data_IF_882800459184
#
_entry.id   IF_882800459184
#
_cell.length_a   1.000
_cell.length_b   1.000
_cell.length_c   1.000
_cell.angle_alpha   90.00
_cell.angle_beta   90.00
_cell.angle_gamma   90.00
#
_symmetry.space_group_name_H-M   'P 1'
#
loop_
_entity.id
_entity.type
_entity.pdbx_description
1 polymer ?
#
# COMPACT_ATOMS: atom_id res chain seq x y z
N UNK A 1 -11.94 -0.61 4.66
CA UNK A 1 -12.33 -1.25 3.53
C UNK A 1 -13.68 -2.09 4.12
N UNK A 2 -13.53 -3.19 5.19
CA UNK A 2 -14.99 -3.74 5.32
C UNK A 2 -15.97 -3.45 6.42
N UNK A 3 -15.29 -2.49 7.22
CA UNK A 3 -16.27 -1.55 7.82
C UNK A 3 -17.26 -0.40 6.80
N UNK A 4 -16.64 -0.15 5.83
CA UNK A 4 -17.58 0.23 5.17
C UNK A 4 -18.56 -0.36 4.06
N UNK A 5 -17.73 -1.58 4.09
CA UNK A 5 -18.59 -2.64 2.99
C UNK A 5 -18.35 -4.16 3.36
N UNK A 6 -19.55 -4.59 3.85
CA UNK A 6 -18.75 -6.00 4.79
C UNK A 6 -18.75 -6.94 3.57
N UNK A 7 -19.46 -6.72 2.60
CA UNK A 7 -19.52 -7.82 1.47
C UNK A 7 -18.25 -8.07 0.33
N UNK A 8 -17.38 -6.78 0.53
CA UNK A 8 -15.93 -6.75 -0.22
C UNK A 8 -15.08 -7.76 -0.17
N UNK A 9 -15.15 -8.51 -1.56
CA UNK A 9 -14.15 -9.94 -1.34
C UNK A 9 -12.15 -8.95 -1.39
N UNK A 10 -11.37 -8.83 -0.63
CA UNK A 10 -10.71 -8.60 -0.16
C UNK A 10 -9.41 -9.47 -0.17
N UNK A 11 -8.68 -9.52 -1.62
CA UNK A 11 -7.24 -10.70 -1.29
C UNK A 11 -6.26 -9.79 -1.41
N UNK A 12 -5.25 -10.65 -1.02
CA UNK A 12 -3.80 -9.97 -0.84
C UNK A 12 -2.88 -10.86 -1.14
N UNK A 13 -1.83 -10.20 -2.27
CA UNK A 13 -0.82 -10.79 -2.93
C UNK A 13 0.61 -10.21 -2.24
N UNK A 14 1.34 -11.39 -1.41
CA UNK A 14 2.67 -11.23 -0.96
C UNK A 14 3.48 -11.87 -1.61
N UNK A 15 4.40 -10.65 -1.96
CA UNK A 15 5.71 -10.78 -2.78
C UNK A 15 6.81 -11.33 -1.90
N UNK A 16 7.68 -11.97 -3.18
CA UNK A 16 8.97 -12.81 -2.28
C UNK A 16 10.26 -11.21 -2.30
N UNK A 17 9.54 -10.11 -2.22
CA UNK A 17 10.42 -8.58 -1.74
C UNK A 17 10.94 -9.07 -0.14
N UNK A 18 10.72 -9.92 0.44
CA UNK A 18 11.13 -10.21 1.83
C UNK A 18 11.47 -11.80 2.46
N UNK A 19 12.08 -11.92 3.71
CA UNK A 19 12.86 -13.10 3.64
C UNK A 19 11.96 -14.06 4.35
N UNK A 20 10.78 -14.01 4.95
CA UNK A 20 10.01 -14.46 5.78
C UNK A 20 8.70 -14.74 5.21
N UNK A 21 7.76 -16.23 5.41
CA UNK A 21 6.81 -16.76 5.01
C UNK A 21 5.91 -16.16 5.81
N UNK A 22 4.15 -16.76 4.70
CA UNK A 22 3.07 -15.77 4.99
C UNK A 22 2.83 -15.66 6.36
N UNK A 23 3.18 -16.98 6.76
CA UNK A 23 2.65 -17.44 8.45
C UNK A 23 3.50 -16.79 9.76
N UNK A 24 4.06 -15.67 9.17
CA UNK A 24 4.66 -14.64 10.79
C UNK A 24 3.67 -13.65 10.52
N UNK A 25 3.22 -13.60 9.02
CA UNK A 25 2.62 -12.29 9.08
C UNK A 25 1.25 -12.50 10.28
N UNK A 26 1.36 -11.52 11.44
CA UNK A 26 0.51 -11.10 12.29
C UNK A 26 -0.45 -10.47 11.98
N UNK A 27 -0.46 -9.79 11.26
CA UNK A 27 -1.42 -9.13 10.60
C UNK A 27 -2.36 -9.58 9.77
N UNK A 28 -2.40 -10.71 8.54
CA UNK A 28 -2.60 -11.24 7.68
C UNK A 28 -3.41 -12.43 8.61
N UNK A 29 -2.77 -12.95 9.74
CA UNK A 29 -3.59 -14.14 10.52
C UNK A 29 -4.58 -13.30 11.16
N UNK A 30 -4.34 -12.23 11.82
CA UNK A 30 -5.66 -11.39 12.30
C UNK A 30 -6.81 -11.27 11.58
N UNK A 31 -6.57 -10.84 10.58
CA UNK A 31 -7.21 -10.43 9.24
C UNK A 31 -7.91 -10.80 8.85
N UNK A 32 -7.74 -12.18 8.47
CA UNK A 32 -8.39 -13.67 8.16
C UNK A 32 -9.50 -14.45 9.14
N UNK A 33 -8.96 -14.19 10.28
CA UNK A 33 -9.89 -14.90 11.91
C UNK A 33 -10.36 -14.08 11.98
N UNK A 34 -10.48 -12.36 11.83
CA UNK A 34 -11.27 -11.84 11.87
C UNK A 34 -12.51 -11.62 10.74
N UNK A 35 -12.53 -12.19 9.44
CA UNK A 35 -12.87 -12.07 8.46
C UNK A 35 -12.92 -11.11 7.51
N UNK A 36 -11.90 -10.21 8.05
CA UNK A 36 -11.52 -8.82 7.30
C UNK A 36 -10.68 -9.10 5.95
N UNK A 37 -9.94 -10.30 5.76
CA UNK A 37 -9.21 -10.52 4.54
C UNK A 37 -9.92 -11.94 4.12
N UNK A 38 -10.23 -11.87 2.70
CA UNK A 38 -10.73 -13.67 2.42
C UNK A 38 -10.10 -14.68 1.42
N UNK A 39 -8.44 -14.01 1.51
CA UNK A 39 -7.29 -14.83 1.10
C UNK A 39 -6.21 -14.32 0.90
N UNK A 40 -5.09 -15.28 0.98
CA UNK A 40 -3.90 -14.32 1.16
C UNK A 40 -2.95 -15.18 -0.29
N UNK A 41 -2.22 -14.85 -1.16
CA UNK A 41 -2.08 -15.45 -2.06
C UNK A 41 -0.26 -15.08 -1.96
N UNK A 42 0.86 -15.93 -2.50
CA UNK A 42 2.04 -15.80 -2.64
C UNK A 42 2.30 -15.84 -3.62
N UNK A 43 3.15 -14.93 -4.16
CA UNK A 43 3.83 -14.95 -6.27
C UNK A 43 5.48 -15.14 -5.86
N UNK A 44 5.96 -15.78 -6.58
CA UNK A 44 7.29 -15.63 -6.71
C UNK A 44 7.98 -17.21 -5.78
N UNK A 45 9.02 -16.10 -4.66
CA UNK A 45 9.61 -17.53 -4.31
C UNK A 45 9.07 -17.33 -2.71
N UNK A 46 7.37 -16.21 -2.77
CA UNK A 46 7.06 -16.18 -1.52
C UNK A 46 6.12 -17.63 -1.27
N UNK A 47 5.82 -18.13 -0.33
CA UNK A 47 4.69 -18.94 0.11
C UNK A 47 4.09 -19.25 1.63
N UNK A 48 3.18 -19.88 1.57
CA UNK A 48 2.24 -20.02 2.78
C UNK A 48 1.07 -19.42 2.62
N UNK A 49 0.66 -18.72 1.08
CA UNK A 49 -0.65 -18.41 1.17
C UNK A 49 -1.60 -19.48 0.60
N UNK A 50 -2.80 -18.93 0.92
CA UNK A 50 -4.26 -19.83 0.43
C UNK A 50 -3.76 -19.98 -1.06
N UNK A 51 -3.52 -20.11 -1.87
CA UNK A 51 -3.05 -19.94 -2.71
C UNK A 51 -1.58 -19.71 -3.27
N UNK A 52 -0.80 -20.63 -4.47
CA UNK A 52 0.32 -20.16 -4.92
C UNK A 52 0.32 -19.61 -6.33
N UNK A 53 0.98 -18.83 -6.83
CA UNK A 53 1.01 -18.26 -8.07
C UNK A 53 2.73 -18.00 -8.25
N UNK A 54 3.05 -18.22 -9.93
CA UNK A 54 4.23 -18.72 -10.18
C UNK A 54 5.20 -16.94 -10.30
N UNK A 55 4.40 -15.74 -10.56
CA UNK A 55 4.91 -14.62 -10.53
C UNK A 55 3.49 -13.62 -10.12
N UNK A 56 3.96 -12.12 -10.27
CA UNK A 56 2.47 -11.11 -9.69
C UNK A 56 1.36 -10.98 -11.34
N UNK A 57 1.22 -11.30 -12.27
CA UNK A 57 0.69 -11.65 -13.48
C UNK A 57 -0.27 -12.65 -12.81
N UNK A 58 0.32 -14.20 -12.46
CA UNK A 58 -0.50 -14.93 -12.23
C UNK A 58 -1.37 -14.88 -10.74
N UNK A 59 -0.96 -14.11 -10.23
CA UNK A 59 -1.11 -14.11 -9.05
C UNK A 59 -2.56 -12.97 -8.87
N UNK A 60 -2.47 -11.66 -9.85
CA UNK A 60 -3.15 -10.57 -9.96
C UNK A 60 -4.42 -11.17 -10.50
N UNK A 61 -4.57 -12.30 -11.71
CA UNK A 61 -5.11 -13.14 -12.31
C UNK A 61 -6.02 -14.17 -11.45
N UNK A 62 -5.53 -14.88 -10.54
CA UNK A 62 -5.97 -15.77 -9.41
C UNK A 62 -6.51 -14.99 -8.74
N UNK A 63 -6.15 -13.59 -8.21
CA UNK A 63 -6.93 -12.86 -7.23
C UNK A 63 -8.29 -12.47 -7.95
N UNK A 64 -8.36 -12.16 -9.50
CA UNK A 64 -9.44 -11.56 -10.06
C UNK A 64 -10.84 -12.72 -10.28
N UNK A 65 -9.64 -13.97 -10.68
CA UNK A 65 -10.85 -14.33 -11.54
C UNK A 65 -10.79 -15.74 -10.50
N UNK A 66 -10.12 -16.64 -9.97
CA UNK A 66 -10.30 -17.84 -8.77
C UNK A 66 -10.63 -17.36 -7.63
N UNK A 67 -10.18 -16.03 -6.73
CA UNK A 67 -11.14 -15.88 -5.64
C UNK A 67 -11.84 -14.68 -5.56
N UNK A 68 -11.82 -13.90 -6.81
CA UNK A 68 -13.29 -12.86 -7.31
C UNK A 68 -13.42 -11.95 -6.63
N UNK A 69 -11.66 -11.49 -5.91
CA UNK A 69 -11.37 -10.01 -5.35
C UNK A 69 -12.06 -9.20 -5.88
N UNK A 70 -12.43 -8.07 -5.43
CA UNK A 70 -13.01 -6.77 -5.32
C UNK A 70 -11.83 -5.47 -5.79
N UNK A 71 -11.16 -5.79 -4.47
CA UNK A 71 -9.64 -4.89 -4.23
C UNK A 71 -8.93 -5.68 -4.22
N UNK A 72 -7.51 -6.08 -4.51
CA UNK A 72 -6.43 -6.38 -4.45
C UNK A 72 -5.24 -5.98 -3.71
N UNK A 73 -4.73 -6.19 -2.81
CA UNK A 73 -3.64 -5.46 -1.93
C UNK A 73 -2.35 -6.05 -2.64
N UNK A 74 -1.43 -5.25 -2.57
CA UNK A 74 0.06 -6.44 -2.79
C UNK A 74 0.76 -5.61 -2.27
N UNK A 75 1.95 -6.81 -1.56
CA UNK A 75 2.77 -6.11 -0.78
C UNK A 75 4.47 -7.55 -0.30
N UNK A 76 5.20 -7.41 0.27
CA UNK A 76 5.75 -8.14 0.30
C UNK A 76 5.24 -8.44 2.15
N UNK A 77 5.63 -9.51 2.46
CA UNK A 77 5.67 -10.13 3.88
C UNK A 77 6.94 -9.39 4.77
N UNK A 78 6.92 -10.17 5.57
CA UNK A 78 7.67 -9.80 6.89
C UNK A 78 9.23 -9.59 6.42
N UNK A 79 10.34 -9.14 6.70
CA UNK A 79 11.91 -9.31 6.72
C UNK A 79 12.13 -8.43 5.51
N UNK A 80 11.93 -7.35 5.39
CA UNK A 80 12.20 -6.25 4.61
C UNK A 80 13.17 -6.06 4.30
N UNK A 81 14.32 -5.67 3.41
CA UNK A 81 15.63 -5.59 3.80
C UNK A 81 15.99 -4.16 2.65
N UNK A 82 16.61 -3.12 3.47
CA UNK A 82 17.44 -1.95 2.69
C UNK A 82 18.88 -1.74 2.88
N UNK A 83 19.73 -1.52 1.63
CA UNK A 83 21.14 -1.05 1.98
C UNK A 83 21.38 0.51 2.53
N UNK A 84 20.40 1.49 2.02
CA UNK A 84 20.63 2.54 2.36
C UNK A 84 20.95 3.44 1.22
N UNK A 85 20.99 2.24 0.44
CA UNK A 85 21.47 3.10 -1.06
C UNK A 85 20.16 3.30 -2.33
N UNK A 86 19.87 4.06 -2.92
CA UNK A 86 18.94 4.87 -3.91
C UNK A 86 18.14 3.32 -4.41
N UNK A 87 18.83 2.74 -4.69
CA UNK A 87 18.54 1.69 -5.79
C UNK A 87 18.37 -0.47 -4.73
N UNK A 88 19.10 0.06 -3.61
CA UNK A 88 19.07 -1.13 -2.82
C UNK A 88 17.94 -1.04 -1.33
N UNK A 89 16.52 -1.56 -2.04
CA UNK A 89 15.39 -1.67 -0.88
C UNK A 89 14.58 -2.63 -2.01
N UNK A 90 13.71 -3.24 -1.33
CA UNK A 90 12.76 -4.35 -1.90
C UNK A 90 11.87 -3.39 -2.04
N UNK A 91 11.49 -3.00 -1.57
CA UNK A 91 10.46 -1.58 -1.83
C UNK A 91 10.01 -1.37 -2.96
N UNK A 92 11.18 -1.53 -4.28
CA UNK A 92 11.79 -1.08 -5.30
C UNK A 92 10.51 -1.39 -6.10
N UNK A 93 10.17 -3.03 -5.84
CA UNK A 93 8.95 -3.50 -6.87
C UNK A 93 7.72 -2.83 -6.69
N UNK A 94 7.66 -2.13 -5.60
CA UNK A 94 5.93 -1.21 -6.00
C UNK A 94 5.98 -1.18 -7.60
N UNK A 95 6.74 -0.06 -7.86
CA UNK A 95 6.77 0.23 -9.56
C UNK A 95 6.55 -0.83 -10.29
N UNK A 96 7.19 -2.06 -10.34
CA UNK A 96 7.01 -3.17 -11.45
C UNK A 96 5.39 -4.00 -11.36
N UNK A 97 5.03 -3.71 -9.66
CA UNK A 97 3.69 -4.13 -9.34
C UNK A 97 2.50 -3.08 -9.96
N UNK A 98 2.72 -1.99 -9.62
CA UNK A 98 2.09 -0.46 -10.87
C UNK A 98 2.00 -1.44 -12.25
N UNK A 99 2.68 -1.78 -13.03
CA UNK A 99 2.98 -1.71 -14.28
C UNK A 99 2.30 -2.98 -14.64
N UNK A 100 2.59 -4.11 -13.79
CA UNK A 100 2.07 -5.40 -14.03
C UNK A 100 0.58 -5.58 -13.89
N UNK A 101 0.00 -4.67 -12.87
CA UNK A 101 -1.66 -3.92 -12.93
C UNK A 101 -2.19 -3.67 -14.32
N UNK A 102 -1.42 -2.43 -14.63
CA UNK A 102 -1.94 -1.93 -16.28
C UNK A 102 -1.59 -2.88 -17.35
N UNK A 103 -0.64 -3.97 -17.13
CA UNK A 103 -0.69 -4.45 -18.13
C UNK A 103 -1.70 -5.86 -18.15
N UNK A 104 -2.39 -5.81 -17.16
CA UNK A 104 -3.51 -6.46 -17.00
C UNK A 104 -4.74 -6.00 -17.09
N UNK A 105 -5.07 -4.77 -17.77
CA UNK A 105 -5.91 -3.73 -17.82
C UNK A 105 -6.62 -3.14 -16.31
N UNK A 106 -5.94 -3.61 -15.20
CA UNK A 106 -6.21 -3.03 -13.86
C UNK A 106 -6.35 -1.83 -13.64
N UNK A 107 -6.68 -1.12 -12.78
CA UNK A 107 -6.27 0.00 -12.26
C UNK A 107 -5.24 0.32 -11.00
N UNK A 108 -4.43 0.74 -11.53
CA UNK A 108 -3.41 0.92 -10.50
C UNK A 108 -3.93 2.42 -9.14
N UNK A 109 -3.49 1.77 -8.06
CA UNK A 109 -3.38 2.55 -6.86
C UNK A 109 -2.02 2.58 -6.20
N UNK A 110 -1.11 3.31 -6.51
CA UNK A 110 0.14 3.38 -5.75
C UNK A 110 -0.39 4.16 -3.95
N UNK A 111 0.38 3.18 -3.14
CA UNK A 111 0.66 3.67 -1.58
C UNK A 111 1.32 4.33 -1.31
N UNK A 112 1.61 5.88 -0.93
CA UNK A 112 2.20 6.71 -1.02
C UNK A 112 3.03 5.83 0.56
N UNK A 113 4.13 5.75 1.32
CA UNK A 113 4.79 6.22 2.40
C UNK A 113 4.64 7.49 2.78
N UNK A 114 4.18 7.50 3.81
CA UNK A 114 3.99 9.23 4.12
C UNK A 114 4.53 9.56 5.96
N UNK A 115 5.54 10.49 6.28
CA UNK A 115 5.50 10.72 7.86
C UNK A 115 6.10 11.78 7.92
N UNK A 116 5.91 12.06 9.43
CA UNK A 116 6.47 13.30 9.75
C UNK A 116 7.16 13.63 11.09
N UNK A 117 7.26 12.16 11.89
CA UNK A 117 7.57 11.37 12.78
C UNK A 117 9.52 11.82 13.17
N UNK A 118 9.64 11.39 11.65
CA UNK A 118 11.38 11.66 11.67
C UNK A 118 11.59 13.09 12.35
N UNK A 119 12.59 13.31 13.16
CA UNK A 119 12.63 15.03 12.99
C UNK A 119 13.76 15.42 11.78
N UNK A 120 14.58 14.47 11.15
CA UNK A 120 15.46 15.02 10.13
C UNK A 120 14.63 15.28 8.74
N UNK A 121 14.26 16.75 8.72
CA UNK A 121 13.44 17.03 7.48
C UNK A 121 13.46 15.57 5.77
N UNK A 122 14.84 15.67 5.91
CA UNK A 122 15.15 14.80 4.60
C UNK A 122 13.98 12.87 4.34
N UNK A 123 13.71 12.98 5.64
CA UNK A 123 12.71 11.94 6.26
C UNK A 123 11.18 12.15 6.44
N UNK A 124 10.85 13.08 6.34
CA UNK A 124 9.66 14.16 6.45
C UNK A 124 8.63 13.89 5.07
N UNK A 125 7.62 13.88 4.79
CA UNK A 125 6.45 13.81 4.17
C UNK A 125 6.92 12.35 3.31
N UNK A 126 6.66 12.69 2.17
CA UNK A 126 6.47 11.15 1.18
C UNK A 126 7.98 10.49 1.09
N UNK A 127 8.09 9.43 1.45
CA UNK A 127 9.33 8.51 1.52
C UNK A 127 10.02 8.71 0.28
N UNK A 128 11.77 8.94 0.05
CA UNK A 128 12.57 8.78 -0.89
C UNK A 128 12.74 7.70 -1.87
N UNK A 129 11.92 6.45 -1.12
CA UNK A 129 11.95 5.66 -1.41
C UNK A 129 10.58 5.29 -2.45
N UNK A 130 9.00 6.41 -1.91
CA UNK A 130 7.80 6.17 -2.79
C UNK A 130 8.37 6.79 -4.03
N UNK A 131 8.98 8.51 -4.25
CA UNK A 131 9.38 9.04 -4.83
C UNK A 131 10.45 8.37 -5.85
N UNK A 132 11.57 7.45 -5.44
CA UNK A 132 12.64 6.54 -6.36
C UNK A 132 11.50 5.75 -7.01
N UNK A 133 10.03 5.36 -6.85
CA UNK A 133 9.37 4.38 -7.36
C UNK A 133 8.95 4.76 -8.19
N UNK A 134 7.70 6.40 -8.44
CA UNK A 134 6.87 6.70 -8.66
C UNK A 134 7.79 7.43 -9.74
N UNK A 135 8.80 7.90 -9.85
CA UNK A 135 10.24 8.69 -10.81
C UNK A 135 10.49 8.01 -11.19
N UNK A 136 11.13 6.50 -11.37
CA UNK A 136 12.32 6.04 -11.86
C UNK A 136 11.58 4.45 -12.14
N UNK A 137 10.49 3.74 -11.30
CA UNK A 137 10.44 2.64 -11.84
C UNK A 137 8.87 2.30 -12.39
N UNK A 138 8.12 3.06 -11.97
CA UNK A 138 6.81 2.45 -13.14
C UNK A 138 6.25 3.59 -14.21
N UNK A 139 6.14 3.28 -15.27
CA UNK A 139 5.97 3.50 -16.33
C UNK A 139 4.69 3.96 -16.53
N UNK A 140 3.32 3.03 -15.75
CA UNK A 140 2.32 3.82 -16.37
C UNK A 140 1.49 4.57 -15.20
N UNK A 141 0.32 5.49 -15.78
CA UNK A 141 -0.61 5.93 -15.01
C UNK A 141 -0.61 5.42 -13.97
N UNK A 142 -0.79 5.84 -12.63
CA UNK A 142 -1.66 5.19 -11.73
C UNK A 142 -2.15 6.77 -10.85
N UNK A 143 -3.03 6.15 -9.89
CA UNK A 143 -4.07 6.81 -8.66
C UNK A 143 -2.89 7.03 -7.66
N UNK A 144 -2.10 8.21 -7.20
CA UNK A 144 -1.36 8.41 -6.21
C UNK A 144 -2.55 9.23 -4.92
N UNK A 145 -3.15 8.10 -3.94
CA UNK A 145 -4.03 8.76 -2.59
C UNK A 145 -3.29 9.48 -1.66
N UNK A 146 -3.43 10.63 -1.36
CA UNK A 146 -2.37 11.69 -0.57
C UNK A 146 -3.68 11.64 0.77
N UNK A 147 -3.10 11.51 1.85
CA UNK A 147 -4.43 12.04 2.90
C UNK A 147 -4.53 14.16 3.17
N UNK A 148 -5.63 14.26 3.21
CA UNK A 148 -6.53 15.41 4.12
C UNK A 148 -5.26 15.72 4.95
N UNK A 149 -4.19 16.49 5.16
CA UNK A 149 -3.22 16.75 6.34
C UNK A 149 -3.16 18.75 6.45
N UNK A 150 -2.94 19.56 7.50
CA UNK A 150 -2.63 20.70 7.74
C UNK A 150 -1.61 21.59 6.53
N UNK A 151 -2.20 22.58 6.20
CA UNK A 151 -1.42 23.48 4.73
C UNK A 151 0.05 23.28 5.02
N UNK A 152 0.49 23.18 6.09
CA UNK A 152 1.96 23.63 6.30
C UNK A 152 2.75 21.86 5.47
N UNK A 153 1.90 20.98 5.85
CA UNK A 153 2.54 19.37 5.90
C UNK A 153 1.61 19.40 4.09
N UNK A 154 0.61 19.45 3.26
CA UNK A 154 -0.05 19.72 2.37
C UNK A 154 1.14 20.17 1.42
N UNK A 155 1.44 21.61 1.62
CA UNK A 155 2.16 22.38 0.97
C UNK A 155 3.99 21.47 0.79
N UNK A 156 4.03 21.07 1.94
CA UNK A 156 5.35 20.00 2.03
C UNK A 156 5.85 18.60 0.89
N UNK A 157 4.23 17.91 1.07
CA UNK A 157 4.13 16.79 -0.11
C UNK A 157 3.98 17.54 -1.16
N UNK A 158 3.20 18.44 -1.73
CA UNK A 158 2.86 18.61 -3.14
C UNK A 158 4.31 19.45 -3.87
N UNK A 159 5.16 20.09 -2.58
CA UNK A 159 6.89 20.59 -3.68
C UNK A 159 7.19 19.13 -3.74
N UNK A 160 7.54 18.26 -2.92
CA UNK A 160 7.93 16.66 -3.27
C UNK A 160 7.38 16.41 -3.97
N UNK A 161 5.89 16.59 -4.63
CA UNK A 161 5.57 15.81 -5.99
C UNK A 161 5.78 17.02 -7.18
N UNK A 162 6.56 18.14 -7.30
CA UNK A 162 7.00 18.88 -8.11
C UNK A 162 7.96 18.85 -8.21
N UNK A 163 9.10 19.06 -7.39
CA UNK A 163 10.13 18.55 -7.30
C UNK A 163 10.91 17.28 -8.06
N UNK A 164 9.69 16.33 -8.39
CA UNK A 164 9.97 15.18 -8.08
C UNK A 164 9.87 14.63 -9.73
N UNK A 165 8.97 15.73 -10.24
CA UNK A 165 8.10 15.63 -11.33
C UNK A 165 7.38 14.95 -11.93
N UNK A 166 6.39 14.58 -10.88
CA UNK A 166 5.31 13.68 -10.54
C UNK A 166 4.09 13.89 -11.32
N UNK A 167 3.42 15.42 -11.02
CA UNK A 167 2.26 16.20 -11.77
C UNK A 167 1.79 15.42 -13.11
N UNK A 168 3.30 15.37 -13.89
CA UNK A 168 1.90 15.10 -14.91
C UNK A 168 2.24 13.52 -15.57
N UNK A 169 2.43 12.44 -14.85
CA UNK A 169 2.62 10.98 -14.75
C UNK A 169 1.43 10.79 -14.22
N UNK A 170 1.21 11.23 -13.08
CA UNK A 170 0.03 10.29 -11.92
C UNK A 170 -1.24 11.73 -11.72
N UNK A 171 -2.06 10.80 -11.39
CA UNK A 171 -3.61 11.25 -10.81
C UNK A 171 -3.42 11.00 -9.67
N UNK A 172 -3.46 12.43 -8.84
CA UNK A 172 -3.02 12.44 -7.69
C UNK A 172 -4.67 13.08 -6.54
N UNK A 173 -5.21 12.34 -5.66
CA UNK A 173 -6.47 12.64 -5.18
C UNK A 173 -5.96 13.11 -3.81
N UNK A 174 -6.76 14.31 -2.93
CA UNK A 174 -6.44 14.17 -1.36
C UNK A 174 -7.87 13.79 -1.07
N UNK A 175 -7.37 12.46 0.03
CA UNK A 175 -9.06 11.72 0.44
C UNK A 175 -8.63 12.83 1.83
N UNK A 176 -10.12 12.87 2.70
CA UNK A 176 -9.86 13.16 3.39
C UNK A 176 -10.64 11.89 4.48
N UNK A 177 -9.69 11.24 5.00
CA UNK A 177 -10.12 9.84 6.01
C UNK A 177 -9.97 9.60 7.00
N UNK A 178 -10.36 11.09 8.31
CA UNK A 178 -9.54 10.69 9.49
C UNK A 178 -10.17 9.28 10.72
N UNK A 179 -10.95 8.79 10.45
CA UNK A 179 -11.99 7.94 10.84
C UNK A 179 -10.98 6.74 10.82
N UNK A 180 -9.74 6.27 10.38
CA UNK A 180 -9.26 5.22 10.46
C UNK A 180 -8.05 5.00 11.53
N UNK A 181 -8.10 6.85 11.93
CA UNK A 181 -7.00 6.81 13.12
C UNK A 181 -7.98 5.98 14.47
N UNK A 182 -9.31 6.31 14.48
CA UNK A 182 -10.42 5.73 15.57
C UNK A 182 -10.74 4.04 15.37
N UNK A 183 -10.65 3.93 14.12
CA UNK A 183 -10.70 2.32 14.17
C UNK A 183 -9.81 1.56 14.34
N UNK A 184 -8.28 2.28 14.01
CA UNK A 184 -7.09 1.26 14.61
C UNK A 184 -7.42 1.40 15.98
N UNK A 185 -7.24 2.59 16.95
CA UNK A 185 -7.13 3.19 18.14
C UNK A 185 -8.16 2.33 18.59
N UNK A 186 -9.30 2.05 18.70
CA UNK A 186 -10.25 1.00 18.65
C UNK A 186 -10.42 -0.27 18.71
N UNK A 187 -9.75 -0.56 17.63
CA UNK A 187 -9.53 -2.50 17.24
C UNK A 187 -8.67 -2.97 18.08
N UNK A 188 -8.72 -4.09 17.83
CA UNK A 188 -8.59 -5.36 18.99
C UNK A 188 -6.79 -5.47 18.14
N UNK A 189 -6.43 -5.18 17.41
CA UNK A 189 -5.08 -4.54 16.58
C UNK A 189 -4.20 -4.31 16.94
N UNK A 190 -3.47 -3.63 17.79
CA UNK A 190 -2.30 -2.63 17.72
C UNK A 190 -1.47 -2.80 16.42
N UNK A 191 -2.39 -1.88 15.97
CA UNK A 191 -0.92 -1.46 14.45
C UNK A 191 0.04 -0.83 15.08
N UNK A 192 1.11 -1.06 14.24
CA UNK A 192 1.84 0.04 14.37
C UNK A 192 3.09 -0.56 13.31
N UNK A 193 4.23 0.55 12.89
CA UNK A 193 5.09 0.72 12.05
C UNK A 193 6.64 1.35 12.66
N UNK A 194 7.43 0.49 12.06
CA UNK A 194 8.93 0.99 12.21
C UNK A 194 8.90 1.17 14.35
N UNK A 195 7.74 0.18 15.04
CA UNK A 195 7.92 0.08 16.20
C UNK A 195 7.08 1.66 16.73
N UNK A 196 6.49 2.15 15.93
CA UNK A 196 5.63 3.57 16.69
C UNK A 196 3.95 3.05 16.50
N UNK A 197 3.63 3.63 17.36
CA UNK A 197 1.97 3.32 17.24
C UNK A 197 1.33 4.78 16.57
N UNK A 198 -0.36 4.25 16.23
CA UNK A 198 -0.88 4.83 15.41
C UNK A 198 -0.77 6.67 15.70
N UNK A 199 -0.70 6.96 17.16
CA UNK A 199 -0.96 7.72 17.94
C UNK A 199 0.95 9.21 17.67
N UNK A 200 1.99 8.05 17.41
CA UNK A 200 2.60 8.62 16.79
C UNK A 200 3.39 8.71 15.78
N UNK A 201 2.58 8.13 14.44
CA UNK A 201 3.16 7.80 13.38
C UNK A 201 1.27 8.11 12.38
N UNK A 202 0.92 8.86 12.59
CA UNK A 202 -0.76 9.70 12.23
C UNK A 202 -0.70 9.38 11.17
N UNK A 203 -0.18 10.31 10.43
CA UNK A 203 0.16 10.47 8.61
C UNK A 203 0.00 9.38 7.87
N UNK A 204 1.11 8.26 8.25
CA UNK A 204 1.43 7.40 7.83
C UNK A 204 0.26 6.28 7.53
N UNK A 205 -0.95 5.94 8.76
CA UNK A 205 -1.90 5.87 9.17
C UNK A 205 -3.10 6.44 8.31
N UNK A 206 -3.15 7.75 8.20
CA UNK A 206 -3.78 8.59 7.30
C UNK A 206 -3.50 8.16 5.89
N UNK A 207 -2.15 8.14 5.58
CA UNK A 207 -2.55 7.96 4.15
C UNK A 207 -2.75 6.74 3.64
N UNK A 208 -2.49 5.28 4.98
CA UNK A 208 -3.02 4.40 4.34
C UNK A 208 -5.01 4.21 4.24
N UNK A 209 -5.16 5.53 4.99
CA UNK A 209 -6.59 5.65 4.90
C UNK A 209 -7.34 6.29 3.70
N UNK A 210 -6.33 7.48 2.83
CA UNK A 210 -6.75 7.36 2.08
C UNK A 210 -6.73 6.58 0.55
N UNK A 211 -5.70 5.94 0.78
CA UNK A 211 -5.49 4.73 -0.42
C UNK A 211 -6.65 3.80 -0.65
N UNK A 212 -7.09 3.57 1.00
CA UNK A 212 -8.19 2.95 1.22
C UNK A 212 -9.86 3.27 0.77
N UNK A 213 -9.74 4.41 0.95
CA UNK A 213 -10.91 5.34 0.00
C UNK A 213 -10.59 5.83 -1.11
N UNK A 214 -10.31 5.78 -1.71
CA UNK A 214 -9.74 5.81 -3.17
C UNK A 214 -9.81 4.64 -3.80
N UNK A 215 -9.36 3.33 -3.19
CA UNK A 215 -9.89 2.72 -4.13
C UNK A 215 -11.08 1.97 -4.04
N UNK A 216 -11.56 2.25 -3.15
CA UNK A 216 -13.06 2.00 -3.17
C UNK A 216 -13.98 2.95 -3.79
N UNK A 217 -13.44 4.35 -3.76
CA UNK A 217 -14.48 4.75 -4.76
C UNK A 217 -13.91 4.29 -6.47
N UNK A 218 -12.77 4.13 -6.88
CA UNK A 218 -12.36 3.40 -7.76
C UNK A 218 -13.16 1.80 -8.28
N UNK A 219 -13.42 1.28 -7.24
CA UNK A 219 -14.05 -0.10 -7.67
C UNK A 219 -15.66 0.53 -7.64
N UNK A 220 -16.39 1.41 -6.94
CA UNK A 220 -17.80 1.77 -7.17
C UNK A 220 -17.75 2.94 -7.95
N UNK A 221 -17.15 3.47 -9.07
CA UNK A 221 -17.18 3.74 -10.04
C UNK A 221 -17.24 5.35 -9.75
N UNK A 222 -16.73 5.86 -8.09
CA UNK A 222 -16.97 7.41 -8.03
C UNK A 222 -15.99 8.07 -8.02
#
# INVERSE_FOLDING_TARGET
LKEKDKELRLAYIMTDGAALPLAFSQVVDYLKREGLLQAALSVGHAFGGDLEAVNIYSGLLAARHILQADIIIVGMGPGIVGTGTKWGFTGIEQGEILNAVEALEGRPVAVPRISFADKRKRHQGISHHTLTVLSRVCRVKALVPLPLLEEEKMDFLWTQVREAGLLDKYHFTVENEPGILDLLNNGSFKASTMGRGVEEEKEFFLALGAAAQAALRLYRQE
#
